data_IF_735088109168
#
_entry.id   IF_735088109168
#
_cell.length_a   1.000
_cell.length_b   1.000
_cell.length_c   1.000
_cell.angle_alpha   90.00
_cell.angle_beta   90.00
_cell.angle_gamma   90.00
#
_symmetry.space_group_name_H-M   'P 1'
#
loop_
_entity.id
_entity.type
_entity.pdbx_description
1 polymer ?
#
# COMPACT_ATOMS: atom_id res chain seq x y z
N UNK A 1 -34.63 66.39 20.75
CA UNK A 1 -34.67 66.76 19.31
C UNK A 1 -33.74 67.91 19.77
N UNK A 2 -32.61 68.06 19.11
CA UNK A 2 -31.64 68.71 19.31
C UNK A 2 -30.62 68.94 18.34
N UNK A 3 -30.22 70.16 17.58
CA UNK A 3 -29.55 70.73 16.22
C UNK A 3 -28.56 70.86 16.82
N UNK A 4 -27.48 71.07 15.71
CA UNK A 4 -26.08 71.86 16.03
C UNK A 4 -25.10 70.73 15.61
N UNK A 5 -24.00 71.35 14.78
CA UNK A 5 -23.25 71.99 14.00
C UNK A 5 -22.40 70.72 12.76
N UNK A 6 -22.96 71.25 11.28
CA UNK A 6 -22.04 72.08 10.32
C UNK A 6 -20.17 72.36 10.63
N UNK A 7 -19.66 71.76 10.10
CA UNK A 7 -18.00 72.61 8.87
C UNK A 7 -18.24 71.16 8.38
N UNK A 8 -17.81 71.50 6.71
CA UNK A 8 -17.33 72.02 5.38
C UNK A 8 -16.06 71.61 5.48
N UNK A 9 -15.98 71.15 4.40
CA UNK A 9 -15.09 71.21 3.08
C UNK A 9 -13.90 70.35 3.28
N UNK A 10 -13.53 69.52 2.56
CA UNK A 10 -12.70 69.56 1.05
C UNK A 10 -12.60 68.19 0.43
N UNK A 11 -12.96 68.44 -1.16
CA UNK A 11 -11.83 67.32 -2.07
C UNK A 11 -11.15 67.25 -1.85
N UNK A 12 -10.13 66.04 -2.04
CA UNK A 12 -8.96 66.28 -2.99
C UNK A 12 -8.83 64.46 -3.01
N UNK A 13 -8.94 64.38 -4.60
CA UNK A 13 -9.13 63.57 -5.30
C UNK A 13 -7.42 63.12 -5.58
N UNK A 14 -6.59 62.59 -5.24
CA UNK A 14 -5.19 61.43 -5.19
C UNK A 14 -5.44 60.84 -6.17
N UNK A 15 -5.12 61.04 -7.62
CA UNK A 15 -4.94 59.99 -8.30
C UNK A 15 -3.95 59.17 -8.24
N UNK A 16 -3.70 58.41 -7.09
CA UNK A 16 -2.53 57.07 -7.50
C UNK A 16 -2.12 56.21 -8.86
N UNK A 17 -1.52 56.56 -9.53
CA UNK A 17 -1.17 55.86 -10.51
C UNK A 17 -0.05 54.98 -9.81
N UNK A 18 -0.34 54.12 -9.77
CA UNK A 18 0.84 52.98 -9.41
C UNK A 18 0.70 51.98 -10.05
N UNK A 19 1.83 52.14 -11.19
CA UNK A 19 2.61 50.83 -12.05
C UNK A 19 3.10 50.18 -11.61
N UNK A 20 3.49 49.06 -10.97
CA UNK A 20 3.96 47.87 -11.00
C UNK A 20 3.43 46.47 -10.78
N UNK A 21 3.94 45.60 -11.17
CA UNK A 21 4.12 44.09 -10.24
C UNK A 21 2.98 43.32 -10.42
N UNK A 22 3.00 42.48 -11.48
CA UNK A 22 2.25 41.23 -11.58
C UNK A 22 3.17 40.37 -10.72
N UNK A 23 3.35 40.06 -9.47
CA UNK A 23 3.68 39.38 -8.55
C UNK A 23 3.50 37.75 -9.07
N UNK A 24 4.15 36.89 -9.23
CA UNK A 24 3.96 35.70 -9.74
C UNK A 24 4.08 35.29 -8.37
N UNK A 25 2.85 34.86 -7.81
CA UNK A 25 2.75 34.04 -6.89
C UNK A 25 3.30 32.50 -6.98
N UNK A 26 4.51 32.24 -6.61
CA UNK A 26 4.67 31.34 -6.84
C UNK A 26 3.97 30.28 -5.77
N UNK A 27 2.83 29.76 -6.09
CA UNK A 27 2.43 28.07 -5.36
C UNK A 27 3.45 27.19 -5.01
N UNK A 28 3.99 27.48 -3.89
CA UNK A 28 4.54 26.56 -3.33
C UNK A 28 4.36 25.34 -3.56
N UNK A 29 4.60 24.45 -4.63
CA UNK A 29 4.12 23.06 -4.77
C UNK A 29 4.64 22.37 -3.50
N UNK A 30 3.89 22.25 -2.56
CA UNK A 30 3.79 21.31 -1.07
C UNK A 30 4.42 20.19 -2.08
N UNK A 31 5.13 19.76 -2.04
CA UNK A 31 6.10 18.17 -2.18
C UNK A 31 5.36 17.43 -1.33
N UNK A 32 4.07 16.65 -1.34
CA UNK A 32 3.72 16.38 -0.47
C UNK A 32 5.14 14.62 -0.30
N UNK A 33 5.58 14.85 1.01
CA UNK A 33 6.33 13.64 0.97
C UNK A 33 5.52 12.81 1.26
N UNK A 34 5.50 11.41 0.44
CA UNK A 34 4.71 10.49 0.73
C UNK A 34 5.67 9.63 1.22
N UNK A 35 5.59 9.76 2.21
CA UNK A 35 6.47 8.68 3.59
C UNK A 35 6.40 7.57 2.89
N UNK A 36 7.43 7.12 2.17
CA UNK A 36 7.63 5.79 1.17
C UNK A 36 7.41 4.54 2.25
N UNK A 37 6.43 4.37 2.82
CA UNK A 37 5.88 3.23 3.43
C UNK A 37 6.72 1.53 3.09
N UNK A 38 7.35 1.11 3.79
CA UNK A 38 7.77 -0.12 3.50
C UNK A 38 6.94 -1.27 2.82
N UNK A 39 7.37 -1.65 1.68
CA UNK A 39 6.28 -2.39 1.18
C UNK A 39 6.13 -3.87 2.22
N UNK A 40 4.66 -4.64 1.97
CA UNK A 40 4.51 -5.06 4.02
C UNK A 40 3.70 -7.05 2.83
N UNK A 41 4.44 -7.82 3.22
CA UNK A 41 4.10 -9.23 3.00
C UNK A 41 3.85 -9.80 3.78
N UNK A 42 2.01 -9.98 3.69
CA UNK A 42 1.42 -10.89 5.04
C UNK A 42 1.33 -12.45 4.52
N UNK A 43 1.93 -13.49 5.06
CA UNK A 43 1.45 -14.67 4.79
C UNK A 43 1.01 -15.63 5.76
N UNK A 44 -0.62 -15.80 5.87
CA UNK A 44 -1.37 -17.03 6.29
C UNK A 44 -1.00 -17.91 5.71
N UNK A 45 -0.60 -18.93 6.90
CA UNK A 45 -0.55 -20.51 6.38
C UNK A 45 -1.10 -21.69 7.71
N UNK A 46 -1.22 -23.28 6.79
CA UNK A 46 -1.78 -24.08 7.87
C UNK A 46 -0.28 -24.59 8.57
N UNK A 47 0.30 -24.80 9.38
CA UNK A 47 1.40 -25.50 10.13
C UNK A 47 1.27 -26.32 10.26
N UNK A 48 1.27 -27.68 8.81
CA UNK A 48 0.90 -28.38 9.22
C UNK A 48 1.97 -29.13 7.85
N UNK A 49 2.34 -30.67 7.95
CA UNK A 49 3.46 -31.65 6.73
C UNK A 49 3.25 -30.80 5.41
N UNK A 50 2.34 -30.93 4.78
CA UNK A 50 1.91 -30.56 3.19
C UNK A 50 2.42 -28.97 2.83
N UNK A 51 2.86 -28.19 3.93
CA UNK A 51 2.72 -26.45 3.54
C UNK A 51 4.30 -26.33 3.54
N UNK A 52 5.16 -26.96 4.69
CA UNK A 52 6.18 -27.08 5.29
C UNK A 52 7.41 -26.94 3.67
N UNK A 53 7.33 -27.77 2.68
CA UNK A 53 8.25 -27.37 1.83
C UNK A 53 7.90 -25.77 1.01
N UNK A 54 6.91 -25.73 0.89
CA UNK A 54 6.22 -24.69 0.16
C UNK A 54 7.00 -23.47 1.02
N UNK A 55 6.66 -22.78 3.08
CA UNK A 55 7.22 -22.24 3.45
C UNK A 55 8.84 -22.06 3.35
N UNK A 56 9.31 -23.16 3.01
CA UNK A 56 10.72 -23.07 3.34
C UNK A 56 11.51 -22.56 2.00
N UNK A 57 10.78 -22.85 0.76
CA UNK A 57 11.27 -22.00 -0.58
C UNK A 57 10.93 -20.99 -0.20
N UNK A 58 9.69 -20.21 0.39
CA UNK A 58 9.28 -19.02 0.12
C UNK A 58 10.63 -17.76 0.98
N UNK A 59 11.13 -18.69 2.27
CA UNK A 59 11.98 -18.01 2.97
C UNK A 59 13.14 -17.93 2.10
N UNK A 60 13.51 -19.41 1.51
CA UNK A 60 14.60 -18.86 0.72
C UNK A 60 14.52 -17.73 -0.30
N UNK A 61 13.71 -17.68 -0.66
CA UNK A 61 13.30 -16.72 -1.95
C UNK A 61 13.71 -15.64 -1.62
N UNK A 62 12.80 -15.17 -0.27
CA UNK A 62 12.73 -13.67 0.61
C UNK A 62 13.46 -13.27 0.89
N UNK A 63 14.82 -14.30 1.22
CA UNK A 63 16.33 -13.53 1.89
C UNK A 63 17.05 -12.34 1.11
N UNK A 64 16.64 -12.49 -0.08
CA UNK A 64 16.80 -11.61 -1.24
C UNK A 64 16.46 -9.84 -0.76
N UNK A 65 15.40 -9.79 -0.39
CA UNK A 65 14.54 -8.67 0.31
C UNK A 65 14.59 -8.07 1.31
N UNK A 66 15.77 -8.49 2.75
CA UNK A 66 15.63 -8.77 3.63
C UNK A 66 16.02 -6.81 3.80
N UNK A 67 15.54 -6.03 4.34
CA UNK A 67 15.44 -4.95 4.73
C UNK A 67 14.91 -3.73 3.43
N UNK A 68 14.22 -4.50 2.61
CA UNK A 68 13.37 -3.65 1.54
C UNK A 68 11.97 -3.86 1.70
N UNK A 69 11.45 -5.19 2.44
CA UNK A 69 10.08 -5.50 2.88
C UNK A 69 9.49 -6.37 4.32
N UNK A 70 8.76 -5.75 4.46
CA UNK A 70 8.25 -6.21 6.06
C UNK A 70 7.41 -7.72 5.55
N UNK A 71 8.20 -8.79 6.11
CA UNK A 71 7.65 -9.99 5.91
C UNK A 71 6.16 -10.64 7.73
N UNK A 72 5.59 -10.56 7.36
CA UNK A 72 4.97 -11.17 8.60
C UNK A 72 4.09 -12.70 8.24
N UNK A 73 4.24 -13.31 9.08
CA UNK A 73 3.78 -14.54 9.31
C UNK A 73 2.94 -14.86 10.16
N UNK A 74 1.57 -16.02 9.75
CA UNK A 74 0.56 -15.63 10.54
C UNK A 74 0.34 -17.14 10.38
N UNK A 75 0.16 -18.12 11.65
CA UNK A 75 0.30 -19.48 11.29
C UNK A 75 -1.91 -19.62 11.97
N UNK A 76 -2.23 -19.73 10.75
CA UNK A 76 -3.41 -20.02 10.71
C UNK A 76 -4.33 -20.51 12.30
N UNK A 77 -3.76 -21.93 12.45
CA UNK A 77 -4.46 -22.47 14.28
C UNK A 77 -4.40 -21.41 15.34
N UNK A 78 -3.14 -20.43 15.06
CA UNK A 78 -2.52 -20.08 16.71
C UNK A 78 -3.14 -18.22 16.21
N UNK A 79 -2.85 -17.11 15.14
CA UNK A 79 -3.44 -15.77 14.96
C UNK A 79 -4.56 -15.73 14.68
N UNK A 80 -5.54 -15.79 15.48
CA UNK A 80 -7.06 -16.43 15.01
C UNK A 80 -7.48 -14.54 14.90
N UNK A 81 -6.81 -13.70 15.86
CA UNK A 81 -7.32 -12.02 15.60
C UNK A 81 -6.96 -11.38 13.31
N UNK A 82 -5.64 -12.55 13.57
CA UNK A 82 -5.32 -12.10 12.09
C UNK A 82 -6.29 -12.47 11.27
N UNK A 83 -6.71 -13.84 11.17
CA UNK A 83 -7.85 -14.42 10.28
C UNK A 83 -8.98 -14.20 10.25
N UNK A 84 -9.54 -13.95 11.51
CA UNK A 84 -10.90 -13.02 11.52
C UNK A 84 -10.79 -11.74 11.13
N UNK A 85 -9.96 -10.81 11.09
CA UNK A 85 -9.94 -9.44 10.12
C UNK A 85 -9.39 -9.78 8.83
N UNK A 86 -9.31 -10.41 8.42
CA UNK A 86 -8.89 -11.12 7.19
C UNK A 86 -10.11 -11.66 6.12
N UNK A 87 -11.02 -11.89 7.61
CA UNK A 87 -12.13 -12.47 7.13
C UNK A 87 -12.22 -13.81 6.24
N UNK A 88 -11.52 -14.65 6.67
CA UNK A 88 -10.56 -16.38 6.68
C UNK A 88 -11.87 -16.92 7.84
N UNK A 89 -12.06 -17.99 6.72
CA UNK A 89 -12.79 -18.81 8.09
C UNK A 89 -13.00 -20.36 7.65
N UNK A 90 -12.63 -20.60 6.15
CA UNK A 90 -12.65 -21.65 5.34
C UNK A 90 -11.07 -22.29 5.97
N UNK A 91 -10.80 -23.59 5.54
CA UNK A 91 -9.65 -24.46 5.48
C UNK A 91 -8.89 -23.69 4.38
N UNK A 92 -7.80 -22.71 4.25
CA UNK A 92 -6.75 -22.28 3.51
C UNK A 92 -5.55 -22.98 3.75
N UNK A 93 -4.47 -23.62 2.79
CA UNK A 93 -3.55 -23.87 3.22
C UNK A 93 -2.01 -22.64 3.04
N UNK A 94 -2.55 -21.86 2.26
CA UNK A 94 -1.74 -20.76 2.56
C UNK A 94 -2.14 -19.60 1.94
N UNK A 95 -2.09 -18.45 2.26
CA UNK A 95 -2.33 -17.34 1.45
C UNK A 95 -1.30 -15.96 1.79
N UNK A 96 -1.22 -14.90 0.71
CA UNK A 96 -0.58 -14.06 0.36
C UNK A 96 -1.02 -12.64 0.22
N UNK A 97 -0.78 -11.84 0.87
CA UNK A 97 -1.52 -10.37 0.79
C UNK A 97 0.40 -9.64 0.42
N UNK A 98 -0.19 -8.83 -0.23
CA UNK A 98 1.29 -7.35 -0.34
C UNK A 98 0.27 -6.55 -0.95
N UNK A 99 1.20 -5.11 0.10
CA UNK A 99 0.14 -4.54 0.50
C UNK A 99 -1.24 -4.08 0.72
N UNK A 100 -1.36 -5.30 1.68
CA UNK A 100 -3.11 -5.63 1.59
C UNK A 100 -3.67 -6.07 0.97
N UNK A 101 -3.26 -6.62 -0.60
CA UNK A 101 -4.36 -7.52 -2.04
C UNK A 101 -3.19 -9.00 -1.59
N UNK A 102 -4.87 -9.31 -1.99
CA UNK A 102 -4.00 -11.07 -2.33
C UNK A 102 -4.10 -11.59 -3.75
N UNK A 103 -4.53 -10.44 -4.96
CA UNK A 103 -4.56 -10.24 -6.05
C UNK A 103 -3.62 -9.45 -6.52
N UNK A 104 -2.58 -9.80 -7.73
CA UNK A 104 -1.38 -8.89 -8.02
C UNK A 104 -1.26 -8.47 -9.28
N UNK A 105 -1.28 -7.77 -9.96
CA UNK A 105 -1.16 -7.69 -11.72
C UNK A 105 0.48 -7.66 -11.82
N UNK A 106 0.83 -8.92 -12.37
CA UNK A 106 2.18 -9.34 -12.68
C UNK A 106 1.91 -9.22 -14.22
N UNK A 107 2.89 -8.73 -15.46
CA UNK A 107 2.86 -8.59 -16.48
C UNK A 107 1.47 -8.70 -16.94
N UNK A 108 0.65 -7.76 -16.92
CA UNK A 108 -0.52 -8.01 -17.56
C UNK A 108 -1.75 -8.79 -17.20
N UNK A 109 -1.20 -10.42 -15.96
CA UNK A 109 -1.93 -10.88 -15.58
C UNK A 109 -2.38 -10.29 -14.24
N UNK A 110 -3.73 -10.81 -14.03
CA UNK A 110 -3.85 -10.86 -12.53
C UNK A 110 -4.04 -12.05 -11.48
N UNK A 111 -2.63 -12.09 -11.19
CA UNK A 111 -2.51 -13.58 -10.06
C UNK A 111 -3.01 -13.42 -8.71
N UNK A 112 -3.40 -14.54 -8.30
CA UNK A 112 -4.30 -14.70 -7.15
C UNK A 112 -3.73 -15.66 -5.81
N UNK A 113 -2.77 -15.48 -5.06
CA UNK A 113 -1.83 -15.90 -3.90
C UNK A 113 -2.88 -16.32 -2.89
N UNK A 114 -3.29 -17.44 -3.03
CA UNK A 114 -4.06 -18.53 -2.38
C UNK A 114 -3.92 -20.02 -2.80
N UNK A 115 -4.09 -20.73 -1.53
CA UNK A 115 -3.86 -22.05 -1.91
C UNK A 115 -2.33 -22.34 -2.05
N UNK A 116 -2.13 -23.75 -2.16
CA UNK A 116 -0.71 -24.07 -2.85
C UNK A 116 -0.24 -23.21 -3.74
N UNK A 117 0.89 -23.32 -4.23
CA UNK A 117 1.37 -22.87 -5.78
C UNK A 117 0.86 -24.26 -6.68
N UNK A 118 1.01 -23.92 -7.56
CA UNK A 118 0.13 -24.66 -9.22
C UNK A 118 0.70 -26.43 -9.42
N UNK A 119 2.25 -26.58 -8.57
CA UNK A 119 2.56 -27.50 -9.37
C UNK A 119 3.35 -28.76 -7.38
N UNK A 120 2.83 -27.44 -6.92
CA UNK A 120 2.66 -27.86 -5.26
C UNK A 120 1.73 -28.82 -4.22
N UNK A 121 1.94 -29.32 -3.05
CA UNK A 121 1.07 -29.76 -2.42
C UNK A 121 0.22 -30.73 -2.78
N UNK A 122 -1.20 -30.90 -2.19
CA UNK A 122 -2.43 -32.05 -2.69
C UNK A 122 -3.04 -31.54 -4.17
N UNK A 123 -3.77 -31.60 -5.06
CA UNK A 123 -4.14 -31.39 -6.05
C UNK A 123 -5.33 -30.56 -5.86
N UNK A 124 -5.93 -30.89 -5.02
CA UNK A 124 -7.83 -30.15 -4.34
C UNK A 124 -7.62 -29.15 -3.73
N UNK A 125 -6.54 -28.63 -3.40
CA UNK A 125 -5.75 -27.56 -2.40
C UNK A 125 -4.76 -27.04 -3.08
N UNK A 126 -4.35 -26.84 -4.26
CA UNK A 126 -3.83 -25.65 -5.48
C UNK A 126 -4.37 -24.81 -5.66
N UNK A 127 -4.00 -23.67 -5.93
CA UNK A 127 -4.31 -22.08 -6.61
C UNK A 127 -3.31 -22.55 -8.10
N UNK A 128 -3.80 -21.36 -8.93
CA UNK A 128 -3.40 -20.64 -9.94
C UNK A 128 -2.24 -19.75 -10.27
N UNK A 129 -1.00 -20.25 -8.94
CA UNK A 129 0.39 -19.17 -9.03
C UNK A 129 1.47 -20.28 -8.67
N UNK A 130 2.55 -19.37 -9.10
CA UNK A 130 4.13 -20.38 -8.49
C UNK A 130 4.74 -19.51 -8.07
N UNK A 131 5.64 -20.09 -6.93
CA UNK A 131 6.87 -18.69 -6.45
C UNK A 131 7.24 -18.22 -7.23
N UNK A 132 7.55 -18.14 -8.42
CA UNK A 132 8.31 -17.48 -9.45
C UNK A 132 7.61 -15.68 -9.66
N UNK A 133 6.18 -16.15 -9.59
CA UNK A 133 5.01 -14.94 -9.80
C UNK A 133 5.21 -14.13 -8.44
N UNK A 134 5.19 -15.12 -7.55
CA UNK A 134 5.28 -14.08 -5.91
C UNK A 134 6.92 -13.51 -5.75
N UNK A 135 7.77 -14.17 -5.97
CA UNK A 135 8.88 -13.32 -6.11
C UNK A 135 8.96 -12.22 -6.86
N UNK A 136 8.42 -12.13 -8.13
CA UNK A 136 8.25 -11.24 -9.37
C UNK A 136 7.18 -9.93 -8.33
N UNK A 137 5.89 -10.36 -7.97
CA UNK A 137 5.60 -9.40 -7.23
C UNK A 137 5.96 -8.76 -6.54
N UNK A 138 6.82 -9.50 -5.33
CA UNK A 138 7.30 -8.91 -4.59
C UNK A 138 8.52 -8.03 -5.18
N UNK A 139 9.14 -8.53 -5.59
CA UNK A 139 10.02 -7.33 -6.46
C UNK A 139 9.28 -6.24 -7.04
N UNK A 140 8.46 -6.39 -7.79
CA UNK A 140 7.90 -4.77 -8.55
C UNK A 140 7.48 -4.03 -6.99
N UNK A 141 6.75 -4.28 -6.01
CA UNK A 141 6.50 -3.41 -4.75
C UNK A 141 7.59 -2.65 -4.63
N UNK A 142 9.20 -3.54 -4.08
CA UNK A 142 10.17 -3.01 -3.67
C UNK A 142 10.50 -2.08 -5.13
N UNK A 143 10.41 -2.39 -6.37
CA UNK A 143 11.03 -1.69 -7.10
C UNK A 143 9.78 -0.26 -7.27
N UNK A 144 8.63 -0.26 -7.19
CA UNK A 144 7.99 1.08 -7.12
C UNK A 144 7.76 1.61 -5.73
N UNK A 145 8.49 1.31 -5.14
CA UNK A 145 8.57 1.99 -3.93
C UNK A 145 9.80 2.57 -4.23
#
# INVERSE_FOLDING_TARGET
MNKFNVVKTISLIVLFLFVTGCEKKEEKKSEIIVDKQMPVVEILYMNHGPVQPVLKKMRSEFAQFENKVEFKWYDFEKDIEFKSKKGIDYHTPLVVWINNSNIVDIDGEKVTFSGFPKDDGPEFARGQWNISQLVKAVQKVVKGN
#
